data_IF_245105165500
#
_entry.id   IF_245105165500
#
_cell.length_a   1.000
_cell.length_b   1.000
_cell.length_c   1.000
_cell.angle_alpha   90.00
_cell.angle_beta   90.00
_cell.angle_gamma   90.00
#
_symmetry.space_group_name_H-M   'P 1'
#
loop_
_entity.id
_entity.type
_entity.pdbx_description
1 polymer ?
#
# COMPACT_ATOMS: atom_id res chain seq x y z
N UNK A 1 32.16 3.38 75.99
CA UNK A 1 31.51 3.38 76.79
C UNK A 1 30.47 4.95 75.94
N UNK A 2 29.22 4.59 74.80
CA UNK A 2 28.28 4.18 75.18
C UNK A 2 27.50 3.57 73.87
N UNK A 3 26.51 2.34 73.79
CA UNK A 3 26.54 1.94 72.72
C UNK A 3 24.70 2.40 72.57
N UNK A 4 24.67 2.38 71.27
CA UNK A 4 23.09 2.68 70.81
C UNK A 4 23.53 1.52 69.32
N UNK A 5 22.25 0.51 69.28
CA UNK A 5 22.12 -0.22 68.18
C UNK A 5 20.90 0.40 67.79
N UNK A 6 20.61 0.68 66.07
CA UNK A 6 19.64 0.70 65.54
C UNK A 6 19.89 -0.25 64.73
N UNK A 7 18.45 -1.36 64.81
CA UNK A 7 17.79 -2.38 64.01
C UNK A 7 17.22 -2.36 62.69
N UNK A 8 17.63 -2.63 61.94
CA UNK A 8 17.11 -2.85 60.72
C UNK A 8 15.84 -3.50 60.71
N UNK A 9 14.77 -2.52 60.04
CA UNK A 9 13.07 -3.32 59.84
C UNK A 9 12.63 -2.98 58.64
N UNK A 10 12.92 -4.39 58.07
CA UNK A 10 12.64 -5.30 56.93
C UNK A 10 10.58 -5.44 56.74
N UNK A 11 10.49 -4.59 56.08
CA UNK A 11 8.86 -4.49 55.79
C UNK A 11 8.45 -5.72 54.42
N UNK A 12 7.71 -6.28 55.26
CA UNK A 12 7.29 -8.14 54.55
C UNK A 12 6.09 -7.46 53.87
N UNK A 13 5.96 -7.76 52.54
CA UNK A 13 4.82 -7.60 51.89
C UNK A 13 4.38 -8.65 51.20
N UNK A 14 2.92 -9.10 51.81
CA UNK A 14 2.39 -10.46 51.44
C UNK A 14 2.20 -10.53 49.99
N UNK A 15 2.74 -12.23 49.99
CA UNK A 15 2.44 -12.70 48.58
C UNK A 15 0.86 -13.42 48.50
N UNK A 16 0.58 -12.87 47.20
CA UNK A 16 -0.89 -14.01 46.97
C UNK A 16 -0.75 -15.03 46.65
N UNK A 17 -1.29 -16.12 47.33
CA UNK A 17 -1.34 -17.56 46.91
C UNK A 17 -1.54 -17.84 45.62
N UNK A 18 -0.85 -19.34 44.47
CA UNK A 18 -1.96 -19.84 43.63
C UNK A 18 -2.84 -21.02 43.97
N UNK A 19 -3.93 -21.35 43.54
CA UNK A 19 -4.84 -22.12 43.66
C UNK A 19 -4.22 -23.27 42.89
N UNK A 20 -3.95 -24.74 42.87
CA UNK A 20 -3.49 -26.10 42.10
C UNK A 20 -5.12 -26.48 42.33
N UNK A 21 -5.26 -26.77 40.76
CA UNK A 21 -6.48 -27.94 40.42
C UNK A 21 -7.14 -29.31 41.50
N UNK A 22 -8.46 -29.22 41.30
CA UNK A 22 -8.67 -30.46 40.88
C UNK A 22 -10.66 -30.02 39.98
N UNK A 23 -10.95 -30.72 39.12
CA UNK A 23 -11.76 -31.52 38.86
C UNK A 23 -13.36 -31.71 39.25
N UNK A 24 -14.46 -31.80 38.24
CA UNK A 24 -15.26 -31.99 38.24
C UNK A 24 -16.02 -31.72 37.09
N UNK A 25 -16.19 -32.58 36.33
CA UNK A 25 -16.66 -33.02 34.76
C UNK A 25 -18.34 -32.33 34.45
N UNK A 26 -17.83 -32.08 33.43
CA UNK A 26 -19.26 -32.51 32.35
C UNK A 26 -19.88 -31.68 31.19
N UNK A 27 -19.54 -32.56 29.73
CA UNK A 27 -20.25 -32.13 28.41
C UNK A 27 -19.83 -31.41 27.87
N UNK A 28 -19.13 -31.15 26.39
CA UNK A 28 -19.75 -30.39 25.52
C UNK A 28 -20.70 -30.74 24.43
N UNK A 29 -21.08 -29.85 24.60
CA UNK A 29 -22.90 -29.96 23.59
C UNK A 29 -22.36 -28.55 21.95
N UNK A 30 -22.19 -28.98 21.28
CA UNK A 30 -21.70 -28.98 19.83
C UNK A 30 -23.28 -27.84 18.97
N UNK A 31 -23.06 -27.01 18.98
CA UNK A 31 -24.14 -26.23 18.08
C UNK A 31 -24.51 -27.07 16.23
N UNK A 32 -25.51 -28.13 16.58
CA UNK A 32 -25.85 -28.60 15.14
C UNK A 32 -27.10 -27.81 14.82
N UNK A 33 -26.77 -27.32 13.58
CA UNK A 33 -28.09 -27.01 12.99
C UNK A 33 -28.81 -28.31 12.16
N UNK A 34 -30.76 -27.52 12.52
CA UNK A 34 -31.54 -28.29 12.18
C UNK A 34 -32.95 -27.85 11.69
N UNK A 35 -33.97 -28.35 10.83
CA UNK A 35 -34.83 -27.43 10.61
C UNK A 35 -36.06 -27.40 10.96
N UNK A 36 -36.89 -26.42 10.66
CA UNK A 36 -38.45 -26.11 11.31
C UNK A 36 -39.29 -26.43 9.89
N UNK A 37 -39.78 -27.62 9.87
CA UNK A 37 -40.59 -27.95 9.10
C UNK A 37 -41.58 -28.46 9.55
N UNK A 38 -42.70 -27.57 9.43
CA UNK A 38 -44.55 -27.83 9.92
C UNK A 38 -45.48 -27.95 8.65
N UNK A 39 -46.04 -29.33 9.18
CA UNK A 39 -47.15 -29.59 8.57
C UNK A 39 -48.73 -30.00 8.77
N UNK A 40 -49.20 -29.21 7.60
CA UNK A 40 -51.09 -29.92 7.91
C UNK A 40 -51.84 -29.16 8.09
N UNK A 41 -52.97 -28.40 7.52
CA UNK A 41 -53.54 -29.89 6.71
C UNK A 41 -54.05 -29.37 5.88
N UNK A 42 -54.53 -31.05 4.85
CA UNK A 42 -54.83 -31.14 3.91
C UNK A 42 -56.53 -30.59 3.56
N UNK A 43 -57.18 -29.77 2.25
CA UNK A 43 -58.09 -30.37 1.73
C UNK A 43 -58.26 -29.72 -0.02
N UNK A 44 -58.71 -31.55 -0.60
CA UNK A 44 -59.25 -31.39 -2.02
C UNK A 44 -59.00 -30.64 -3.14
N UNK A 45 -58.35 -30.90 -4.02
CA UNK A 45 -59.11 -31.59 -5.24
C UNK A 45 -59.28 -30.37 -6.69
N UNK A 46 -58.99 -30.32 -7.48
CA UNK A 46 -59.14 -30.20 -8.67
C UNK A 46 -58.11 -29.85 -10.02
N UNK A 47 -58.21 -30.56 -11.08
CA UNK A 47 -57.17 -29.98 -12.09
C UNK A 47 -57.65 -29.42 -12.91
N UNK A 48 -56.53 -28.60 -13.70
CA UNK A 48 -56.68 -28.13 -15.51
C UNK A 48 -55.55 -27.27 -15.53
N UNK A 49 -54.67 -26.98 -16.84
CA UNK A 49 -54.19 -26.02 -17.61
C UNK A 49 -52.92 -25.75 -17.07
N UNK A 50 -52.05 -26.17 -18.07
CA UNK A 50 -50.57 -25.43 -18.46
C UNK A 50 -51.90 -24.31 -19.74
N UNK A 51 -51.28 -22.89 -19.20
CA UNK A 51 -50.97 -22.08 -20.43
C UNK A 51 -49.70 -21.39 -19.91
N UNK A 52 -49.07 -21.08 -21.18
CA UNK A 52 -47.72 -20.53 -21.89
C UNK A 52 -47.99 -19.04 -21.43
N UNK A 53 -47.01 -18.24 -21.22
CA UNK A 53 -47.06 -16.79 -21.14
C UNK A 53 -45.76 -16.47 -21.31
N UNK A 54 -45.53 -15.94 -22.61
CA UNK A 54 -44.07 -15.61 -23.42
C UNK A 54 -44.18 -13.82 -23.10
N UNK A 55 -43.17 -13.18 -22.33
CA UNK A 55 -43.36 -11.88 -21.96
C UNK A 55 -41.97 -11.22 -22.77
N UNK A 56 -42.79 -10.56 -23.89
CA UNK A 56 -41.48 -10.00 -24.79
C UNK A 56 -42.11 -8.59 -24.44
N UNK A 57 -41.09 -7.70 -23.65
CA UNK A 57 -41.22 -6.01 -23.95
C UNK A 57 -40.40 -5.26 -24.74
N UNK A 58 -41.00 -4.90 -25.94
CA UNK A 58 -40.51 -3.71 -26.83
C UNK A 58 -40.19 -2.33 -26.42
N UNK A 59 -39.33 -1.73 -26.56
CA UNK A 59 -38.68 -0.55 -26.39
C UNK A 59 -38.81 -0.07 -27.64
N UNK A 60 -39.22 1.47 -27.65
CA UNK A 60 -40.03 1.86 -28.70
C UNK A 60 -38.26 2.75 -29.47
N UNK A 61 -38.28 2.47 -30.56
CA UNK A 61 -37.22 3.90 -31.62
C UNK A 61 -37.90 4.95 -31.79
N UNK A 62 -36.83 6.16 -31.35
CA UNK A 62 -37.84 7.12 -32.09
C UNK A 62 -36.06 8.18 -32.70
N UNK A 63 -36.34 8.08 -34.00
CA UNK A 63 -35.73 8.89 -34.91
C UNK A 63 -35.66 10.10 -35.56
N UNK A 64 -34.74 10.90 -35.87
CA UNK A 64 -35.08 12.42 -36.79
C UNK A 64 -33.94 12.97 -35.59
N UNK A 65 -32.65 13.87 -36.84
CA UNK A 65 -32.14 14.84 -35.68
C UNK A 65 -30.60 15.28 -36.46
N UNK A 66 -30.71 15.51 -37.91
CA UNK A 66 -29.09 15.75 -38.60
C UNK A 66 -28.40 16.83 -38.49
N UNK A 67 -27.26 16.61 -38.34
CA UNK A 67 -26.41 17.90 -38.35
C UNK A 67 -25.26 17.31 -39.34
N UNK A 68 -25.36 18.40 -40.18
CA UNK A 68 -24.03 18.85 -40.81
C UNK A 68 -23.01 18.78 -40.78
N UNK A 69 -22.18 17.90 -41.60
CA UNK A 69 -20.66 18.11 -41.66
C UNK A 69 -19.94 19.11 -42.59
N UNK A 70 -19.20 19.59 -41.67
CA UNK A 70 -18.46 20.75 -42.45
C UNK A 70 -17.09 20.58 -42.01
N UNK A 71 -16.42 20.20 -43.11
CA UNK A 71 -14.84 20.30 -43.72
C UNK A 71 -14.41 21.93 -43.11
N UNK A 72 -13.81 21.95 -41.46
CA UNK A 72 -12.77 23.29 -41.45
C UNK A 72 -11.44 22.52 -41.26
N UNK A 73 -11.04 22.90 -42.83
CA UNK A 73 -9.24 22.74 -42.90
C UNK A 73 -8.74 23.87 -42.35
N UNK A 74 -8.11 23.48 -41.10
CA UNK A 74 -6.88 24.75 -40.31
C UNK A 74 -5.88 24.34 -40.34
N UNK A 75 -4.61 24.58 -40.77
CA UNK A 75 -3.34 24.47 -40.81
C UNK A 75 -2.57 23.97 -39.57
N UNK A 76 -2.01 22.53 -39.66
CA UNK A 76 -1.47 22.02 -38.17
C UNK A 76 0.12 22.54 -37.96
N UNK A 77 0.39 24.45 -37.80
CA UNK A 77 1.54 24.72 -37.82
C UNK A 77 1.59 24.69 -36.34
N UNK A 78 2.62 23.55 -35.58
CA UNK A 78 3.46 24.04 -34.50
C UNK A 78 2.92 24.46 -33.64
N UNK A 79 2.63 23.58 -32.55
CA UNK A 79 2.11 24.11 -31.03
C UNK A 79 3.04 22.94 -30.54
N UNK A 80 4.11 22.31 -30.00
CA UNK A 80 4.97 21.72 -29.41
C UNK A 80 4.78 21.61 -27.88
N UNK A 81 3.32 21.01 -27.85
CA UNK A 81 2.80 20.88 -26.31
C UNK A 81 3.79 19.96 -25.46
N UNK A 82 4.65 20.15 -25.11
CA UNK A 82 5.27 18.75 -24.04
C UNK A 82 4.01 18.30 -23.34
N UNK A 83 3.95 17.30 -23.43
CA UNK A 83 3.19 16.38 -22.61
C UNK A 83 4.46 15.81 -22.02
N UNK A 84 4.55 16.01 -20.98
CA UNK A 84 5.63 15.57 -20.19
C UNK A 84 5.26 14.71 -19.63
N UNK A 85 5.87 13.40 -20.18
CA UNK A 85 6.04 11.75 -19.72
C UNK A 85 5.87 11.95 -18.51
N UNK A 86 4.65 11.53 -18.09
CA UNK A 86 4.54 10.38 -17.09
C UNK A 86 5.39 9.49 -16.82
N UNK A 87 6.06 9.78 -15.34
CA UNK A 87 7.34 8.93 -14.79
C UNK A 87 6.38 7.21 -15.05
N UNK A 88 7.69 6.48 -15.11
CA UNK A 88 7.02 5.57 -15.68
C UNK A 88 8.43 3.93 -15.18
N UNK A 89 7.52 3.07 -14.90
CA UNK A 89 8.53 1.81 -13.92
C UNK A 89 9.64 1.89 -15.08
N UNK A 90 11.13 1.80 -14.13
CA UNK A 90 11.99 1.96 -14.34
C UNK A 90 12.88 2.86 -15.52
N UNK A 91 11.74 3.94 -15.40
CA UNK A 91 12.24 5.17 -15.53
C UNK A 91 13.06 5.53 -14.13
N UNK A 92 14.60 6.51 -14.80
CA UNK A 92 15.35 7.06 -13.77
C UNK A 92 14.62 8.48 -12.90
N UNK A 93 14.92 8.57 -12.15
CA UNK A 93 13.90 9.67 -11.39
C UNK A 93 14.79 11.15 -11.59
N UNK A 94 14.55 12.12 -11.54
CA UNK A 94 14.80 13.58 -12.24
C UNK A 94 15.98 14.10 -11.01
N UNK A 95 16.73 14.37 -10.86
CA UNK A 95 18.06 14.50 -9.95
C UNK A 95 17.85 16.08 -9.76
N UNK A 96 16.77 16.45 -8.98
CA UNK A 96 16.53 17.79 -9.01
C UNK A 96 16.77 18.29 -7.27
N UNK A 97 17.20 19.17 -7.46
CA UNK A 97 17.25 20.04 -5.82
C UNK A 97 16.03 20.52 -5.01
N UNK A 98 16.08 19.77 -3.91
CA UNK A 98 15.01 20.68 -3.06
C UNK A 98 15.63 20.92 -1.66
N UNK A 99 14.78 21.87 -1.13
CA UNK A 99 14.33 22.13 0.47
C UNK A 99 13.65 21.51 1.19
N UNK A 100 14.28 21.04 2.52
CA UNK A 100 13.72 19.97 3.42
C UNK A 100 13.49 20.37 4.62
N UNK A 101 12.87 19.70 5.25
CA UNK A 101 12.99 19.79 7.22
C UNK A 101 14.45 19.94 7.45
N UNK A 102 15.01 18.58 6.76
CA UNK A 102 16.60 18.17 7.03
C UNK A 102 18.13 19.22 5.91
N UNK A 103 17.56 20.38 5.70
CA UNK A 103 18.32 21.51 4.87
C UNK A 103 17.86 20.90 3.20
N UNK A 104 19.06 21.91 2.52
CA UNK A 104 18.77 21.50 0.89
C UNK A 104 19.46 20.31 0.75
N UNK A 105 19.06 19.54 -0.48
CA UNK A 105 20.12 18.59 -1.31
C UNK A 105 19.44 17.87 -2.47
N UNK A 106 20.07 17.33 -3.28
CA UNK A 106 19.54 16.91 -4.57
C UNK A 106 19.09 14.82 -4.32
N UNK A 107 18.08 14.88 -4.65
CA UNK A 107 17.13 13.48 -4.86
C UNK A 107 18.15 12.34 -4.65
N UNK A 108 19.00 11.95 -6.02
CA UNK A 108 19.91 11.21 -6.18
C UNK A 108 20.75 11.22 -5.21
N UNK A 109 21.44 12.10 -4.19
CA UNK A 109 22.02 12.83 -3.53
C UNK A 109 21.71 11.96 -2.02
N UNK A 110 20.07 12.28 -1.57
CA UNK A 110 19.34 11.25 -0.67
C UNK A 110 19.27 9.98 -0.83
N UNK A 111 19.24 9.66 -1.96
CA UNK A 111 18.82 7.74 -2.07
C UNK A 111 20.40 7.28 -1.97
N UNK A 112 21.47 8.08 -2.64
CA UNK A 112 22.65 7.52 -2.52
C UNK A 112 22.68 5.77 -3.14
N UNK A 113 23.18 5.13 -1.95
CA UNK A 113 23.19 3.48 -3.12
C UNK A 113 22.50 2.45 -1.96
N UNK A 114 21.16 3.50 -1.30
CA UNK A 114 20.12 2.91 -0.45
C UNK A 114 18.81 2.91 -1.29
N UNK A 115 17.54 2.01 -0.77
CA UNK A 115 16.62 2.02 -1.83
C UNK A 115 15.88 3.44 -0.81
N UNK A 116 14.93 3.52 -1.47
CA UNK A 116 14.16 5.20 -1.04
C UNK A 116 12.95 4.74 -1.28
N UNK A 117 12.01 5.53 -0.39
CA UNK A 117 10.52 5.65 -0.47
C UNK A 117 10.34 7.17 -0.26
N UNK A 118 9.75 7.92 -1.51
CA UNK A 118 9.32 9.16 -1.50
C UNK A 118 7.89 9.22 -1.37
N UNK A 119 6.77 9.68 -0.64
CA UNK A 119 5.64 9.89 -0.43
C UNK A 119 5.08 11.21 0.03
N UNK A 120 3.71 11.92 -1.20
CA UNK A 120 3.20 12.46 -0.98
C UNK A 120 2.16 12.63 -0.17
N UNK A 121 1.62 13.77 0.37
CA UNK A 121 0.63 14.00 0.83
C UNK A 121 -0.37 15.13 0.47
N UNK A 122 -1.40 15.44 0.04
CA UNK A 122 -1.96 17.28 -0.44
C UNK A 122 -1.40 17.96 0.87
N UNK A 123 -1.87 18.03 2.22
CA UNK A 123 -0.95 19.27 2.75
C UNK A 123 -0.90 19.17 3.77
N UNK A 124 -0.34 19.64 4.83
CA UNK A 124 0.13 20.40 6.42
C UNK A 124 -1.23 20.54 7.11
N UNK A 125 -1.70 19.89 8.27
CA UNK A 125 -2.75 20.37 8.64
C UNK A 125 -3.88 19.88 8.62
N UNK A 126 -3.72 18.60 8.29
CA UNK A 126 -5.17 17.83 7.30
C UNK A 126 -5.20 16.52 8.32
N UNK A 127 -6.36 15.98 8.45
CA UNK A 127 -7.14 15.02 9.37
C UNK A 127 -6.05 13.70 8.86
N UNK A 128 -6.26 13.02 7.64
CA UNK A 128 -5.79 11.75 6.95
C UNK A 128 -4.20 11.40 6.91
N UNK A 129 -3.43 13.16 6.41
CA UNK A 129 -2.12 13.19 6.39
C UNK A 129 -1.55 12.88 7.94
N UNK A 130 -2.28 13.67 8.86
CA UNK A 130 -1.58 13.62 10.37
C UNK A 130 -1.31 11.90 10.47
N UNK A 131 -2.64 11.29 10.34
CA UNK A 131 -2.38 9.66 10.90
C UNK A 131 -1.49 8.90 10.24
N UNK A 132 -1.20 9.42 8.86
CA UNK A 132 -0.44 8.62 7.45
C UNK A 132 1.10 8.94 8.36
N UNK A 133 1.20 10.56 8.91
CA UNK A 133 2.96 10.28 8.59
C UNK A 133 3.33 9.83 10.51
N UNK A 134 2.25 9.92 11.39
CA UNK A 134 2.18 9.28 12.75
C UNK A 134 2.72 7.95 12.34
N UNK A 135 2.16 7.19 11.85
CA UNK A 135 2.16 5.44 11.57
C UNK A 135 3.64 4.99 10.62
N UNK A 136 3.95 6.15 9.23
CA UNK A 136 4.76 5.76 9.13
C UNK A 136 6.20 6.08 9.86
N UNK A 137 6.47 7.13 11.05
CA UNK A 137 7.16 7.72 11.78
C UNK A 137 7.05 6.63 12.99
N UNK A 138 5.70 5.81 13.00
CA UNK A 138 6.13 4.97 14.25
C UNK A 138 6.93 3.27 13.47
N UNK A 139 6.59 3.50 12.56
CA UNK A 139 7.41 2.38 11.70
C UNK A 139 8.09 2.40 11.12
N UNK A 140 8.93 3.58 11.24
CA UNK A 140 10.72 3.91 10.52
C UNK A 140 11.47 2.63 10.38
N UNK A 141 11.76 2.30 11.81
CA UNK A 141 12.78 1.20 12.07
C UNK A 141 12.78 0.27 11.39
N UNK A 142 11.27 -0.21 10.63
CA UNK A 142 11.16 -1.44 9.72
C UNK A 142 11.20 -1.00 8.09
N UNK A 143 11.42 -0.30 7.89
CA UNK A 143 12.56 0.51 7.09
C UNK A 143 13.53 0.68 6.58
N UNK A 144 14.44 1.66 7.81
CA UNK A 144 15.86 1.20 7.94
C UNK A 144 16.58 -0.38 8.09
N UNK A 145 15.60 -1.04 8.48
CA UNK A 145 16.09 -2.56 8.65
C UNK A 145 16.20 -3.17 7.29
N UNK A 146 15.67 -2.85 6.79
CA UNK A 146 15.29 -3.06 5.11
C UNK A 146 16.19 -2.23 4.03
N UNK A 147 16.99 -1.08 4.71
CA UNK A 147 17.74 -0.04 3.94
C UNK A 147 17.41 0.65 3.40
N UNK A 148 15.96 0.92 3.44
CA UNK A 148 15.42 1.97 2.84
C UNK A 148 15.02 3.34 3.55
N UNK A 149 15.86 4.15 2.83
CA UNK A 149 15.04 5.54 3.14
C UNK A 149 14.24 5.97 2.91
N UNK A 150 13.54 6.94 3.90
CA UNK A 150 12.68 7.74 3.54
C UNK A 150 12.35 9.08 3.70
N UNK A 151 11.59 9.89 2.27
CA UNK A 151 11.10 11.37 2.46
C UNK A 151 9.72 11.44 2.18
N UNK A 152 9.11 12.28 2.92
CA UNK A 152 8.48 12.83 2.46
C UNK A 152 7.92 14.04 1.36
N UNK A 153 6.83 14.96 0.72
CA UNK A 153 6.43 15.64 0.35
C UNK A 153 5.31 16.33 0.41
N UNK A 154 5.46 17.22 0.54
CA UNK A 154 4.28 18.30 0.03
C UNK A 154 3.90 19.83 -0.75
N UNK A 155 3.52 20.13 -0.94
CA UNK A 155 3.40 21.88 -1.60
C UNK A 155 3.79 22.77 -0.59
N UNK A 156 3.18 22.55 0.67
CA UNK A 156 3.71 23.05 1.55
C UNK A 156 5.09 23.98 2.08
N UNK A 157 5.17 25.07 3.22
CA UNK A 157 6.74 25.05 3.23
C UNK A 157 7.21 24.49 3.87
N UNK A 158 8.74 24.76 4.24
CA UNK A 158 9.26 23.97 5.31
C UNK A 158 9.29 24.74 6.46
N UNK A 159 8.56 25.44 7.06
CA UNK A 159 8.39 26.21 8.36
C UNK A 159 6.63 25.78 8.61
N UNK A 160 6.02 25.29 7.63
CA UNK A 160 4.47 24.65 7.70
C UNK A 160 4.71 23.37 8.37
N UNK A 161 6.45 22.59 7.68
CA UNK A 161 6.42 20.85 7.92
C UNK A 161 7.14 21.25 9.67
N UNK A 162 7.97 21.84 9.74
CA UNK A 162 8.71 21.74 10.85
C UNK A 162 7.79 22.27 12.24
N UNK A 163 6.37 23.08 12.13
CA UNK A 163 5.24 23.11 12.80
C UNK A 163 4.44 22.13 13.10
N UNK A 164 4.29 21.30 11.88
CA UNK A 164 3.36 20.35 11.96
C UNK A 164 3.54 18.98 12.39
N UNK A 165 4.89 18.84 12.32
CA UNK A 165 5.39 17.45 12.75
C UNK A 165 5.27 17.78 14.14
N UNK A 166 4.95 18.59 15.35
CA UNK A 166 4.79 18.50 16.53
C UNK A 166 3.26 18.07 16.62
N UNK A 167 2.44 17.90 15.87
CA UNK A 167 0.97 17.47 15.70
C UNK A 167 0.73 16.47 15.26
N UNK A 168 2.13 15.89 14.42
CA UNK A 168 2.07 14.29 14.02
C UNK A 168 2.33 13.78 15.41
N UNK A 169 3.81 13.68 15.86
CA UNK A 169 3.97 13.51 17.25
C UNK A 169 3.10 13.35 18.34
N UNK A 170 2.21 14.72 18.47
CA UNK A 170 1.31 14.57 19.69
C UNK A 170 0.20 13.55 19.21
N UNK A 171 -0.46 13.34 17.85
CA UNK A 171 -1.15 12.58 18.00
C UNK A 171 -0.84 11.51 17.85
N UNK A 172 0.20 10.51 17.35
CA UNK A 172 0.91 9.52 17.58
C UNK A 172 1.72 9.41 18.87
N UNK A 173 1.58 8.89 20.00
CA UNK A 173 2.40 8.38 21.04
C UNK A 173 3.36 7.79 20.64
N UNK A 174 5.01 7.98 20.68
CA UNK A 174 6.16 7.46 20.08
C UNK A 174 6.38 7.26 19.53
N UNK A 175 5.75 7.85 18.18
CA UNK A 175 6.45 8.48 17.02
C UNK A 175 7.15 9.30 17.26
N UNK A 176 8.39 9.34 16.25
CA UNK A 176 9.33 10.51 15.99
C UNK A 176 10.08 10.67 14.64
N UNK A 177 9.25 11.87 13.98
CA UNK A 177 9.48 11.81 12.54
C UNK A 177 10.81 12.40 12.19
N UNK A 178 11.73 11.44 11.83
CA UNK A 178 12.99 11.24 11.39
C UNK A 178 13.78 11.67 10.46
N UNK A 179 12.34 11.09 9.26
CA UNK A 179 12.69 11.49 7.99
C UNK A 179 12.50 12.49 7.31
N UNK A 180 12.78 13.36 6.55
CA UNK A 180 13.00 14.81 5.41
C UNK A 180 11.75 14.99 5.42
N UNK A 181 11.11 15.75 5.25
CA UNK A 181 10.20 16.25 4.33
C UNK A 181 10.07 17.27 3.51
N UNK A 182 10.19 16.95 2.43
CA UNK A 182 10.01 18.33 1.01
C UNK A 182 8.99 19.04 1.02
N UNK A 183 9.83 20.40 0.78
CA UNK A 183 8.79 21.94 0.70
C UNK A 183 8.78 21.77 -0.87
N UNK A 184 7.82 21.88 -1.89
CA UNK A 184 7.88 21.39 -3.33
C UNK A 184 6.37 23.00 -3.43
N UNK A 185 6.68 24.07 -3.18
CA UNK A 185 5.68 24.99 -3.21
C UNK A 185 5.81 25.92 -4.81
N UNK A 186 7.06 25.51 -5.71
CA UNK A 186 7.02 25.10 -7.12
C UNK A 186 5.63 24.32 -7.89
N UNK A 187 5.85 23.40 -7.02
CA UNK A 187 5.03 21.62 -7.63
C UNK A 187 5.96 21.19 -8.90
N UNK A 188 7.13 21.89 -8.95
CA UNK A 188 8.18 21.48 -9.68
C UNK A 188 8.48 19.52 -9.89
N UNK A 189 8.81 19.54 -8.79
CA UNK A 189 9.39 18.18 -7.94
C UNK A 189 8.15 16.75 -7.83
N UNK A 190 7.07 17.48 -7.67
CA UNK A 190 5.67 16.97 -7.59
C UNK A 190 5.07 16.42 -9.13
N UNK A 191 5.35 17.68 -9.73
CA UNK A 191 4.65 17.57 -11.53
C UNK A 191 5.85 16.35 -11.95
N UNK A 192 7.04 16.71 -11.77
CA UNK A 192 8.04 15.45 -12.23
C UNK A 192 7.73 13.92 -12.50
N UNK A 193 7.44 14.30 -10.64
CA UNK A 193 7.52 12.53 -10.42
C UNK A 193 5.92 12.19 -10.34
N UNK A 194 5.36 12.80 -11.24
CA UNK A 194 3.73 12.43 -11.11
C UNK A 194 2.63 12.16 -10.07
N UNK A 195 3.01 13.16 -8.91
CA UNK A 195 2.32 13.19 -8.15
C UNK A 195 1.38 13.87 -7.84
N UNK A 196 1.00 15.36 -8.62
CA UNK A 196 -0.37 15.58 -8.41
C UNK A 196 -1.63 15.14 -8.98
N UNK A 197 -2.55 15.61 -7.99
CA UNK A 197 -4.20 14.89 -8.40
C UNK A 197 -4.69 16.75 -9.12
N UNK A 198 -5.29 16.50 -10.15
CA UNK A 198 -5.65 18.00 -10.44
C UNK A 198 -6.57 18.44 -9.99
N UNK A 199 -7.44 17.28 -9.37
CA UNK A 199 -8.73 18.12 -8.44
C UNK A 199 -8.56 18.46 -7.20
N UNK A 200 -7.71 18.02 -6.45
CA UNK A 200 -7.18 18.72 -5.24
C UNK A 200 -6.34 19.91 -5.53
N UNK A 201 -6.73 21.52 -5.09
CA UNK A 201 -6.32 22.26 -5.09
C UNK A 201 -6.15 23.71 -3.93
N UNK A 202 -5.23 24.17 -3.93
CA UNK A 202 -5.13 24.98 -3.22
C UNK A 202 -5.87 26.19 -3.05
N UNK A 203 -5.84 27.10 -1.82
CA UNK A 203 -6.67 28.25 -2.37
C UNK A 203 -6.40 29.39 -3.55
N UNK A 204 -5.82 29.33 -4.42
CA UNK A 204 -4.94 29.90 -5.47
C UNK A 204 -5.06 29.07 -6.34
N UNK A 205 -5.99 28.07 -6.97
CA UNK A 205 -6.44 27.30 -7.78
C UNK A 205 -5.26 26.00 -7.98
N UNK A 206 -3.90 26.07 -7.54
CA UNK A 206 -3.20 25.56 -8.25
C UNK A 206 -3.29 24.33 -7.52
N UNK A 207 -3.07 23.07 -8.46
CA UNK A 207 -2.96 21.69 -7.95
C UNK A 207 -1.70 21.26 -6.70
N UNK A 208 -2.24 20.15 -5.98
CA UNK A 208 -2.07 19.39 -4.64
C UNK A 208 -1.46 18.03 -5.32
N UNK A 209 -0.57 18.02 -4.06
CA UNK A 209 -0.14 16.45 -4.30
C UNK A 209 -1.11 15.58 -4.12
N UNK A 210 -1.62 14.49 -4.78
CA UNK A 210 -2.01 12.67 -4.12
C UNK A 210 -1.33 11.94 -3.17
N UNK A 211 -2.03 11.28 -2.87
CA UNK A 211 -0.90 9.92 -1.77
C UNK A 211 -0.55 9.20 -2.36
N UNK A 212 0.69 10.34 -3.02
CA UNK A 212 1.41 9.44 -4.39
C UNK A 212 2.71 8.41 -3.50
N UNK A 213 2.99 7.55 -4.07
CA UNK A 213 4.72 6.71 -3.24
C UNK A 213 4.73 6.32 -4.14
N UNK A 214 6.52 6.27 -4.09
CA UNK A 214 7.45 5.66 -5.12
C UNK A 214 8.74 5.33 -4.25
N UNK A 215 8.77 3.91 -4.56
CA UNK A 215 9.76 2.54 -4.20
C UNK A 215 11.27 3.23 -5.50
N UNK A 216 12.33 3.73 -4.81
CA UNK A 216 13.10 3.69 -5.67
C UNK A 216 14.36 2.93 -5.73
N UNK A 217 15.05 2.60 -6.37
CA UNK A 217 15.75 1.62 -6.16
C UNK A 217 17.70 2.16 -5.99
N UNK A 218 18.79 1.55 -5.44
CA UNK A 218 19.70 2.27 -5.26
C UNK A 218 20.18 2.68 -7.31
N UNK A 219 20.08 2.14 -8.10
CA UNK A 219 19.97 2.58 -9.66
C UNK A 219 19.29 4.22 -9.99
N UNK A 220 18.48 4.16 -8.92
CA UNK A 220 17.40 5.44 -8.71
C UNK A 220 16.52 5.75 -9.81
N UNK A 221 16.47 4.52 -10.15
CA UNK A 221 14.90 3.44 -10.95
C UNK A 221 13.54 3.74 -10.11
N UNK A 222 12.51 3.97 -10.55
CA UNK A 222 11.00 3.56 -10.20
C UNK A 222 11.09 2.33 -10.34
N UNK A 223 11.08 1.85 -9.03
CA UNK A 223 10.64 0.09 -9.34
C UNK A 223 8.71 -0.41 -8.77
N UNK A 224 8.21 1.08 -8.09
CA UNK A 224 7.01 0.81 -7.59
C UNK A 224 6.32 1.80 -7.37
N UNK A 225 4.93 2.21 -7.77
CA UNK A 225 4.42 3.33 -7.56
C UNK A 225 2.62 2.74 -6.77
N UNK A 226 2.25 3.60 -5.93
CA UNK A 226 1.01 3.35 -5.55
C UNK A 226 0.63 4.76 -5.63
N UNK A 227 -0.69 5.15 -5.90
CA UNK A 227 -1.20 5.99 -6.54
C UNK A 227 -2.88 6.14 -5.99
N UNK A 228 -2.85 6.25 -4.55
CA UNK A 228 -3.99 6.85 -3.56
C UNK A 228 -4.84 8.63 -3.99
N UNK A 229 -6.10 8.80 -3.95
CA UNK A 229 -5.90 9.36 -4.15
C UNK A 229 -6.35 10.60 -2.69
N UNK A 230 -6.72 12.18 -2.52
CA UNK A 230 -6.70 12.57 -0.96
C UNK A 230 -7.67 11.93 0.02
N UNK A 231 -8.23 11.31 -0.63
CA UNK A 231 -9.41 10.73 0.55
C UNK A 231 -9.55 9.30 0.95
N UNK A 232 -8.15 8.62 0.40
CA UNK A 232 -7.82 7.18 0.90
C UNK A 232 -6.27 6.91 1.70
N UNK A 233 -6.51 7.28 2.88
CA UNK A 233 -5.35 6.53 3.58
C UNK A 233 -4.30 5.10 3.06
N UNK A 234 -3.47 5.35 3.32
CA UNK A 234 -1.99 4.33 2.57
C UNK A 234 -2.23 2.97 3.36
N UNK A 235 -1.62 1.95 3.01
CA UNK A 235 -1.71 0.52 3.77
C UNK A 235 0.53 0.78 4.03
N UNK A 236 0.74 0.68 5.07
CA UNK A 236 1.85 0.40 4.77
C UNK A 236 2.31 -0.92 5.17
N UNK A 237 1.44 -1.92 5.66
CA UNK A 237 1.89 -2.96 5.67
C UNK A 237 1.50 -3.71 4.06
N UNK A 238 1.50 -3.15 2.86
CA UNK A 238 1.53 -3.18 1.70
C UNK A 238 3.23 -2.62 1.24
N UNK A 239 3.13 -1.48 1.47
CA UNK A 239 4.33 -0.71 1.39
C UNK A 239 5.79 -1.83 1.54
N UNK A 240 5.86 -1.85 2.74
CA UNK A 240 6.75 -3.40 3.52
C UNK A 240 6.64 -4.29 2.83
N UNK A 241 5.70 -5.06 2.37
CA UNK A 241 5.22 -6.24 1.65
C UNK A 241 6.22 -5.97 0.62
N UNK A 242 5.84 -5.13 -0.26
CA UNK A 242 6.27 -4.65 -1.47
C UNK A 242 8.04 -4.53 -1.10
N UNK A 243 8.27 -3.37 -0.87
CA UNK A 243 9.74 -3.56 -0.43
C UNK A 243 10.27 -5.24 -0.19
N UNK A 244 9.85 -6.18 0.67
CA UNK A 244 10.44 -7.24 0.62
C UNK A 244 10.02 -8.12 -0.59
N UNK A 245 9.45 -8.06 -1.16
CA UNK A 245 9.14 -8.65 -3.15
C UNK A 245 10.30 -8.23 -3.36
N UNK A 246 10.35 -6.46 -3.95
CA UNK A 246 11.07 -5.91 -4.32
C UNK A 246 12.63 -6.46 -4.50
N UNK A 247 13.21 -6.23 -3.16
CA UNK A 247 14.54 -6.60 -2.54
C UNK A 247 14.92 -8.17 -3.16
N UNK A 248 13.62 -9.20 -2.45
CA UNK A 248 13.71 -10.51 -2.75
C UNK A 248 14.10 -10.93 -4.44
N UNK A 249 13.22 -10.37 -5.28
CA UNK A 249 13.10 -10.73 -6.83
C UNK A 249 14.49 -9.72 -7.30
N UNK A 250 14.81 -8.82 -7.03
CA UNK A 250 16.26 -8.17 -7.44
C UNK A 250 17.36 -9.17 -6.75
N UNK A 251 17.68 -9.61 -5.95
CA UNK A 251 18.49 -10.44 -4.81
C UNK A 251 18.94 -12.06 -5.67
N UNK A 252 17.61 -12.58 -5.84
CA UNK A 252 17.09 -13.94 -6.13
C UNK A 252 17.04 -14.49 -6.99
N UNK A 253 16.41 -13.35 -8.35
CA UNK A 253 15.65 -13.44 -9.37
C UNK A 253 14.56 -14.05 -9.75
N UNK A 254 13.67 -14.50 -8.52
CA UNK A 254 12.28 -14.76 -8.33
C UNK A 254 11.20 -14.03 -8.50
N UNK A 255 10.16 -14.55 -8.88
CA UNK A 255 8.96 -13.42 -8.82
C UNK A 255 7.92 -13.96 -7.78
N UNK A 256 6.96 -13.29 -6.91
CA UNK A 256 6.37 -13.33 -5.69
C UNK A 256 5.02 -13.38 -6.11
N UNK A 257 4.26 -14.62 -6.10
CA UNK A 257 2.67 -14.96 -6.30
C UNK A 257 2.01 -13.70 -5.84
N UNK A 258 0.57 -13.91 -6.66
CA UNK A 258 -0.73 -12.80 -5.62
C UNK A 258 -0.59 -13.42 -4.36
N UNK A 259 -1.04 -11.98 -3.19
CA UNK A 259 -0.74 -12.21 -1.76
C UNK A 259 0.37 -13.24 -1.29
N UNK A 260 1.22 -13.13 -1.75
CA UNK A 260 2.78 -12.81 -0.89
C UNK A 260 2.91 -12.43 0.20
N UNK A 261 3.56 -13.31 1.01
CA UNK A 261 4.22 -12.77 2.13
C UNK A 261 5.41 -13.14 1.94
N UNK A 262 6.20 -12.84 3.11
CA UNK A 262 7.44 -13.09 3.70
C UNK A 262 7.61 -14.33 4.09
N UNK A 263 8.17 -14.95 3.83
CA UNK A 263 8.33 -16.92 4.24
C UNK A 263 7.46 -17.74 3.05
N UNK A 264 6.34 -17.03 2.33
CA UNK A 264 5.57 -17.95 1.20
C UNK A 264 6.77 -18.40 -0.19
N UNK A 265 6.23 -19.93 -0.56
CA UNK A 265 6.65 -19.98 -1.83
C UNK A 265 7.00 -19.06 -2.83
N UNK A 266 7.80 -18.90 -3.75
CA UNK A 266 8.02 -18.30 -5.00
C UNK A 266 7.97 -18.80 -6.01
N UNK A 267 7.74 -17.82 -7.57
CA UNK A 267 7.63 -18.45 -8.44
C UNK A 267 9.07 -18.50 -9.34
N UNK A 268 9.56 -19.15 -9.68
CA UNK A 268 10.57 -19.82 -10.67
C UNK A 268 10.68 -18.91 -11.94
N UNK A 269 11.56 -17.81 -12.61
CA UNK A 269 11.16 -16.83 -13.43
C UNK A 269 10.78 -17.94 -14.88
N UNK A 270 9.65 -17.64 -15.74
CA UNK A 270 9.51 -18.40 -16.93
C UNK A 270 10.35 -18.88 -17.99
N UNK A 271 11.57 -17.51 -17.56
CA UNK A 271 12.86 -17.32 -18.73
C UNK A 271 13.74 -18.92 -18.29
N UNK A 272 13.60 -19.16 -17.51
CA UNK A 272 14.57 -20.19 -17.00
C UNK A 272 14.28 -21.33 -17.75
N UNK A 273 15.43 -21.93 -18.84
CA UNK A 273 15.12 -22.99 -18.84
C UNK A 273 14.20 -24.49 -18.21
N UNK A 274 14.52 -26.01 -18.18
CA UNK A 274 14.27 -26.81 -16.94
C UNK A 274 14.95 -26.96 -16.40
N UNK A 275 16.41 -27.34 -17.22
CA UNK A 275 17.22 -27.47 -16.67
C UNK A 275 18.43 -26.46 -16.23
N UNK A 276 17.75 -25.55 -16.23
CA UNK A 276 18.14 -23.88 -15.49
C UNK A 276 17.76 -23.81 -14.28
N UNK A 277 16.17 -23.75 -14.34
CA UNK A 277 15.39 -23.75 -13.23
C UNK A 277 15.82 -25.39 -11.85
N UNK A 278 16.52 -26.53 -12.29
CA UNK A 278 16.94 -27.41 -11.91
C UNK A 278 18.05 -27.30 -11.28
N UNK A 279 19.03 -26.44 -11.67
CA UNK A 279 20.23 -26.40 -10.85
C UNK A 279 20.06 -25.18 -10.11
N UNK A 280 19.64 -23.85 -10.19
CA UNK A 280 19.21 -22.43 -9.83
C UNK A 280 18.12 -22.75 -8.71
N UNK A 281 17.29 -23.62 -8.70
CA UNK A 281 16.29 -24.37 -7.77
C UNK A 281 15.79 -25.43 -7.75
N UNK A 282 17.15 -26.53 -6.57
CA UNK A 282 16.95 -27.71 -6.72
C UNK A 282 15.41 -28.35 -6.01
N UNK A 283 14.08 -28.88 -6.54
CA UNK A 283 13.22 -29.55 -5.88
C UNK A 283 12.18 -28.23 -6.22
N UNK A 284 12.33 -27.65 -7.13
CA UNK A 284 10.98 -26.53 -7.68
C UNK A 284 10.15 -27.40 -7.67
N UNK A 285 9.11 -27.26 -6.83
CA UNK A 285 7.54 -27.65 -7.81
C UNK A 285 7.17 -27.55 -9.26
N UNK A 286 6.74 -27.99 -10.04
CA UNK A 286 6.26 -27.78 -11.58
C UNK A 286 4.43 -28.01 -11.57
N UNK A 287 3.25 -26.80 -11.59
CA UNK A 287 2.18 -27.15 -11.49
C UNK A 287 1.97 -27.93 -12.76
N UNK A 288 1.28 -29.16 -12.91
CA UNK A 288 0.82 -29.73 -14.26
C UNK A 288 -0.98 -28.89 -14.78
N UNK A 289 -0.61 -28.10 -15.84
CA UNK A 289 -1.77 -27.40 -16.40
C UNK A 289 -2.81 -27.92 -17.70
N UNK A 290 -3.90 -27.60 -18.06
CA UNK A 290 -4.56 -28.07 -19.10
C UNK A 290 -3.98 -27.91 -20.66
N UNK A 291 -2.91 -26.53 -20.08
CA UNK A 291 -2.63 -26.29 -21.32
C UNK A 291 -1.20 -27.04 -21.73
N UNK A 292 -0.76 -28.26 -20.76
CA UNK A 292 0.46 -28.68 -20.87
C UNK A 292 1.96 -28.25 -20.95
N UNK A 293 2.17 -26.90 -20.69
CA UNK A 293 3.04 -25.62 -20.58
C UNK A 293 3.40 -25.58 -18.96
N UNK A 294 4.87 -25.80 -18.77
CA UNK A 294 5.85 -26.13 -17.63
C UNK A 294 5.60 -24.39 -17.33
N UNK A 295 5.20 -23.37 -17.26
CA UNK A 295 5.37 -22.01 -17.00
C UNK A 295 5.44 -22.02 -15.32
N UNK A 296 4.34 -22.51 -14.72
CA UNK A 296 4.08 -22.77 -13.21
C UNK A 296 4.61 -23.03 -12.25
N UNK A 297 5.81 -22.57 -11.55
CA UNK A 297 6.56 -23.17 -11.34
C UNK A 297 7.11 -22.45 -9.46
N UNK A 298 6.68 -22.98 -8.55
CA UNK A 298 7.14 -23.06 -7.41
C UNK A 298 8.46 -23.12 -6.63
N UNK A 299 9.07 -22.81 -5.85
CA UNK A 299 9.97 -22.96 -5.15
C UNK A 299 10.05 -22.27 -3.82
N UNK A 300 10.53 -22.61 -2.76
CA UNK A 300 10.78 -22.59 -1.37
C UNK A 300 12.49 -21.76 -1.05
N UNK A 301 12.43 -21.04 -0.62
CA UNK A 301 13.70 -20.38 -0.65
C UNK A 301 13.96 -20.24 1.00
N UNK A 302 14.78 -21.00 1.00
CA UNK A 302 15.75 -21.42 2.57
C UNK A 302 16.29 -20.23 2.78
#
# INVERSE_FOLDING_TARGET
>A
MTSLTAGASAVRVPLPCAPSAACHKIASARFGIAPWLVVGPRLKGGAHCFHSLKATARVPVSAAGGYSLTESSEDHSGGSGSTMASLTLGEEVPNLEFDSTAGRMKLHEFIGDSWAVVFSHPGDFTPVCTTELGKIALRNGEFEQRGVKLIGLSCDSVEDHVAWIKDIEAYTPGAKVSYPIIADPSRDLAQKLNMLDPDLKDSNGRPLTSRALHILGPDKRLKLSFLYPGSVGRNFDEVLRAIDALQLAADRQVATPSDWKKGDKVVVPPSLSEGEAAKKFPGHETVELPSGKKYLRFTDLK
#
